data_IF_051186300993
#
_entry.id   IF_051186300993
#
_cell.length_a   1.000
_cell.length_b   1.000
_cell.length_c   1.000
_cell.angle_alpha   90.00
_cell.angle_beta   90.00
_cell.angle_gamma   90.00
#
_symmetry.space_group_name_H-M   'P 1'
#
loop_
_entity.id
_entity.type
_entity.pdbx_description
1 polymer ?
#
# COMPACT_ATOMS: atom_id res chain seq x y z
N UNK A 1 -6.76 -14.50 16.78
CA UNK A 1 -7.93 -16.40 16.42
C UNK A 1 -6.74 -16.58 16.34
N UNK A 2 -6.47 -17.97 16.29
CA UNK A 2 -5.40 -18.68 15.54
C UNK A 2 -6.10 -19.66 14.44
N UNK A 3 -5.18 -20.51 13.45
CA UNK A 3 -6.33 -21.25 12.68
C UNK A 3 -7.22 -22.06 12.83
N UNK A 4 -6.88 -22.80 14.21
CA UNK A 4 -7.79 -23.72 14.60
C UNK A 4 -9.84 -23.43 14.47
N UNK A 5 -9.88 -21.94 14.93
CA UNK A 5 -11.23 -21.48 14.63
C UNK A 5 -11.44 -20.43 13.89
N UNK A 6 -10.35 -20.09 12.88
CA UNK A 6 -10.28 -19.04 12.47
C UNK A 6 -11.67 -18.82 11.71
N UNK A 7 -12.07 -20.11 10.67
CA UNK A 7 -12.93 -20.51 10.00
C UNK A 7 -14.73 -20.39 10.17
N UNK A 8 -14.38 -20.97 11.80
CA UNK A 8 -16.18 -20.93 12.57
C UNK A 8 -16.16 -19.48 13.13
N UNK A 9 -15.46 -19.17 13.51
CA UNK A 9 -15.69 -17.26 13.96
C UNK A 9 -15.54 -16.53 12.99
N UNK A 10 -15.00 -16.56 11.55
CA UNK A 10 -15.75 -15.78 10.31
C UNK A 10 -17.16 -16.32 9.95
N UNK A 11 -17.85 -17.57 9.76
CA UNK A 11 -18.79 -17.84 9.74
C UNK A 11 -19.89 -17.31 10.87
N UNK A 12 -19.54 -16.60 12.24
CA UNK A 12 -20.36 -16.60 13.07
C UNK A 12 -20.27 -15.16 13.01
N UNK A 13 -19.46 -14.67 12.73
CA UNK A 13 -19.60 -12.95 12.65
C UNK A 13 -20.11 -12.78 11.31
N UNK A 14 -19.91 -13.48 9.79
CA UNK A 14 -20.80 -13.30 8.59
C UNK A 14 -22.36 -13.26 9.64
N UNK A 15 -22.71 -13.90 9.83
CA UNK A 15 -24.35 -14.33 10.59
C UNK A 15 -24.71 -13.12 11.40
N UNK A 16 -23.58 -12.38 12.48
CA UNK A 16 -24.29 -11.51 13.48
C UNK A 16 -23.46 -10.12 12.98
N UNK A 17 -22.84 -9.72 11.83
CA UNK A 17 -22.43 -8.36 11.22
C UNK A 17 -22.68 -8.32 9.80
N UNK A 18 -23.19 -9.58 8.99
CA UNK A 18 -23.14 -9.22 7.75
C UNK A 18 -21.98 -9.70 7.02
N UNK A 19 -21.78 -10.79 5.49
CA UNK A 19 -21.04 -11.40 5.04
C UNK A 19 -20.47 -10.12 4.08
N UNK A 20 -21.27 -9.13 3.99
CA UNK A 20 -20.62 -7.80 3.32
C UNK A 20 -19.89 -6.75 4.40
N UNK A 21 -20.43 -6.98 5.32
CA UNK A 21 -19.01 -5.92 6.65
C UNK A 21 -18.16 -6.93 7.33
N UNK A 22 -17.42 -7.56 6.23
CA UNK A 22 -16.41 -8.28 6.27
C UNK A 22 -14.97 -7.27 5.48
N UNK A 23 -14.33 -6.85 6.50
CA UNK A 23 -13.16 -5.65 5.57
C UNK A 23 -11.96 -6.55 5.46
N UNK A 24 -11.17 -7.07 5.89
CA UNK A 24 -10.23 -7.93 5.78
C UNK A 24 -9.99 -9.14 6.81
N UNK A 25 -9.35 -10.08 6.61
CA UNK A 25 -8.26 -11.18 7.49
C UNK A 25 -7.06 -11.25 7.48
N UNK A 26 -6.68 -10.16 8.66
CA UNK A 26 -5.61 -10.05 8.75
C UNK A 26 -4.22 -11.00 9.17
N UNK A 27 -3.12 -11.44 8.57
CA UNK A 27 -2.26 -12.50 9.12
C UNK A 27 -1.14 -11.48 9.65
N UNK A 28 -1.49 -11.74 11.18
CA UNK A 28 -0.26 -10.99 12.32
C UNK A 28 0.73 -11.74 12.50
N UNK A 29 2.22 -11.82 12.18
CA UNK A 29 3.65 -12.70 12.26
C UNK A 29 3.44 -11.86 14.02
N UNK A 30 3.09 -12.75 14.70
CA UNK A 30 3.06 -13.20 15.93
C UNK A 30 4.32 -13.75 16.39
N UNK A 31 5.24 -14.23 15.94
CA UNK A 31 6.60 -14.59 16.09
C UNK A 31 7.41 -14.96 14.88
N UNK A 32 8.65 -14.66 14.95
CA UNK A 32 9.76 -14.74 13.52
C UNK A 32 10.66 -15.64 13.79
N UNK A 33 10.58 -16.68 14.87
CA UNK A 33 11.72 -17.40 15.11
C UNK A 33 11.18 -18.89 14.41
N UNK A 34 11.36 -20.09 14.13
CA UNK A 34 10.71 -21.24 13.76
C UNK A 34 11.03 -22.53 15.10
N UNK A 35 10.61 -23.09 15.37
CA UNK A 35 11.02 -24.02 16.17
C UNK A 35 11.30 -25.55 15.56
N UNK A 36 12.50 -25.71 15.89
CA UNK A 36 12.93 -27.02 15.35
C UNK A 36 12.66 -28.12 16.15
N UNK A 37 11.45 -28.21 16.91
CA UNK A 37 10.36 -29.31 17.58
C UNK A 37 9.62 -29.60 16.40
N UNK A 38 8.77 -28.65 15.77
CA UNK A 38 8.04 -28.72 14.59
C UNK A 38 8.40 -29.72 13.52
N UNK A 39 7.05 -30.60 13.83
CA UNK A 39 7.31 -31.76 12.86
C UNK A 39 6.86 -31.62 11.73
N UNK A 40 5.79 -30.65 11.35
CA UNK A 40 5.12 -30.36 9.93
C UNK A 40 5.41 -28.44 9.87
N UNK A 41 4.36 -27.57 10.02
CA UNK A 41 4.70 -26.07 9.91
C UNK A 41 4.66 -25.77 11.51
N UNK A 42 5.23 -24.84 11.77
CA UNK A 42 5.28 -23.94 13.09
C UNK A 42 4.25 -23.08 12.54
N UNK A 43 3.27 -22.48 13.93
CA UNK A 43 2.61 -21.19 13.18
C UNK A 43 3.46 -20.36 13.95
N UNK A 44 3.64 -19.35 12.93
CA UNK A 44 3.94 -17.85 13.37
C UNK A 44 3.32 -16.75 12.86
N UNK A 45 1.99 -17.10 12.85
CA UNK A 45 0.93 -16.07 12.59
C UNK A 45 -0.19 -16.60 13.59
N UNK A 46 -1.41 -15.27 13.77
CA UNK A 46 -2.62 -15.54 14.19
C UNK A 46 -3.10 -14.64 13.14
N UNK A 47 -4.91 -15.06 13.05
CA UNK A 47 -5.26 -14.34 12.00
C UNK A 47 -5.99 -12.64 13.28
N UNK A 48 -6.48 -11.91 12.38
CA UNK A 48 -7.20 -10.84 13.27
C UNK A 48 -8.23 -10.27 12.20
N UNK A 49 -9.34 -10.85 12.47
CA UNK A 49 -11.26 -10.62 11.97
C UNK A 49 -11.71 -9.15 11.49
N UNK A 50 -11.29 -8.06 10.59
CA UNK A 50 -12.13 -7.14 10.78
C UNK A 50 -13.26 -7.28 9.87
N UNK A 51 -14.16 -6.47 10.91
CA UNK A 51 -15.80 -6.26 10.55
C UNK A 51 -15.93 -4.74 10.66
N UNK A 52 -16.60 -4.05 9.55
CA UNK A 52 -16.79 -2.86 9.38
C UNK A 52 -18.44 -2.66 10.79
N UNK A 53 -18.73 -2.17 11.59
CA UNK A 53 -20.05 -1.61 11.89
C UNK A 53 -21.33 -1.23 10.93
N UNK A 54 -20.60 -0.32 9.69
CA UNK A 54 -21.75 -0.01 9.04
C UNK A 54 -21.08 0.29 7.36
N UNK A 55 -21.78 0.30 6.50
CA UNK A 55 -21.34 1.12 5.53
C UNK A 55 -20.75 2.59 5.10
N UNK A 56 -20.96 2.86 6.09
CA UNK A 56 -20.55 4.83 6.54
C UNK A 56 -19.29 4.38 6.76
N UNK A 57 -18.64 3.24 7.17
CA UNK A 57 -16.77 3.25 7.19
C UNK A 57 -16.40 2.99 5.06
N UNK A 58 -15.88 3.82 4.78
CA UNK A 58 -15.85 3.39 3.12
C UNK A 58 -14.46 3.91 2.92
N UNK A 59 -13.58 3.95 3.66
CA UNK A 59 -11.83 4.38 3.54
C UNK A 59 -11.48 4.60 4.55
N UNK A 60 -10.42 3.27 4.75
CA UNK A 60 -9.80 3.37 6.05
C UNK A 60 -8.08 3.49 5.65
N UNK A 61 -7.80 4.28 6.41
CA UNK A 61 -6.36 4.65 6.53
C UNK A 61 -5.32 4.89 7.73
N UNK A 62 -4.03 4.02 7.50
CA UNK A 62 -3.24 4.33 8.40
C UNK A 62 -2.58 5.41 8.27
N UNK A 63 -1.32 5.80 9.42
CA UNK A 63 -0.65 7.06 9.52
C UNK A 63 0.24 6.73 8.18
N UNK A 64 1.11 7.26 7.33
CA UNK A 64 2.31 7.28 6.83
C UNK A 64 3.32 6.91 7.52
N UNK A 65 4.06 5.51 7.64
CA UNK A 65 5.41 5.76 8.12
C UNK A 65 7.01 6.45 7.26
N UNK A 66 7.43 6.62 7.97
CA UNK A 66 8.76 6.61 7.54
C UNK A 66 9.39 6.34 6.13
N UNK A 67 9.17 4.76 6.37
CA UNK A 67 9.82 3.85 5.35
C UNK A 67 9.09 3.80 4.48
N UNK A 68 7.76 4.71 4.57
CA UNK A 68 6.35 4.94 3.24
C UNK A 68 7.26 6.08 1.85
N UNK A 69 7.76 7.07 3.26
CA UNK A 69 8.37 8.52 2.75
C UNK A 69 9.54 8.42 2.68
N UNK A 70 10.71 7.72 2.90
CA UNK A 70 12.18 7.41 2.74
C UNK A 70 12.23 7.76 0.98
N UNK A 71 11.48 6.93 0.17
CA UNK A 71 11.48 7.47 -1.16
C UNK A 71 11.11 8.88 -1.84
N UNK A 72 10.80 9.44 -1.43
CA UNK A 72 10.55 10.98 -1.62
C UNK A 72 11.68 12.03 -1.27
N UNK A 73 12.10 12.74 -2.69
CA UNK A 73 13.44 13.48 -2.58
C UNK A 73 12.96 14.79 -3.98
N UNK A 74 14.21 15.52 -3.88
CA UNK A 74 13.67 17.05 -4.74
C UNK A 74 14.26 17.04 -5.27
N UNK A 75 14.93 16.47 -6.53
CA UNK A 75 15.90 16.32 -7.54
C UNK A 75 16.40 17.54 -8.14
N UNK A 76 15.32 18.41 -8.56
CA UNK A 76 14.90 19.29 -9.19
C UNK A 76 14.63 20.78 -8.57
N UNK A 77 14.38 20.71 -7.88
CA UNK A 77 13.81 21.71 -6.82
C UNK A 77 12.70 22.63 -7.07
N UNK A 78 11.73 21.44 -7.06
CA UNK A 78 9.97 21.45 -7.34
C UNK A 78 9.44 22.32 -6.63
N UNK A 79 9.23 23.63 -6.19
CA UNK A 79 8.38 24.17 -5.28
C UNK A 79 7.29 23.43 -4.13
N UNK A 80 6.79 22.58 -4.76
CA UNK A 80 5.41 21.81 -4.16
C UNK A 80 6.83 20.76 -3.39
N UNK A 81 7.92 20.35 -3.17
CA UNK A 81 8.84 19.44 -2.32
C UNK A 81 9.19 18.34 -2.99
N UNK A 82 9.38 16.94 -2.37
CA UNK A 82 9.53 16.08 -2.40
C UNK A 82 8.55 15.43 -3.03
N UNK A 83 9.17 14.49 -4.18
CA UNK A 83 8.52 13.91 -4.93
C UNK A 83 9.10 12.27 -5.28
N UNK A 84 8.02 11.70 -5.64
CA UNK A 84 7.82 9.90 -6.12
C UNK A 84 7.81 9.89 -7.76
N UNK A 85 8.17 8.99 -8.62
CA UNK A 85 7.77 9.23 -9.90
C UNK A 85 6.48 8.10 -9.94
N UNK A 86 5.49 7.70 -10.61
CA UNK A 86 4.52 6.56 -11.17
C UNK A 86 4.74 6.10 -12.65
N UNK A 87 4.80 5.45 -13.14
CA UNK A 87 4.45 5.23 -14.47
C UNK A 87 3.76 5.58 -15.41
N UNK A 88 3.60 6.33 -16.36
CA UNK A 88 1.91 7.15 -17.03
C UNK A 88 1.42 6.05 -18.17
N UNK A 89 2.55 4.92 -17.90
CA UNK A 89 2.18 4.04 -19.19
C UNK A 89 1.78 2.90 -18.39
N UNK A 90 0.05 2.78 -18.77
CA UNK A 90 -0.93 1.91 -18.34
C UNK A 90 -0.17 0.32 -18.60
N UNK A 91 -0.36 -0.67 -17.74
CA UNK A 91 -0.56 -1.87 -17.88
C UNK A 91 -1.51 -2.48 -19.09
N UNK A 92 -2.79 -1.87 -19.42
CA UNK A 92 -3.48 -2.24 -20.33
C UNK A 92 -3.01 -2.33 -21.84
N UNK A 93 -3.43 -2.82 -22.99
CA UNK A 93 -3.21 -2.66 -24.24
C UNK A 93 -3.68 -1.62 -24.95
N UNK A 94 -3.28 -1.10 -26.07
CA UNK A 94 -3.59 0.33 -26.67
C UNK A 94 -5.54 0.11 -27.01
N UNK A 95 -6.02 -1.60 -27.32
CA UNK A 95 -6.95 -2.10 -28.16
C UNK A 95 -8.18 -2.06 -26.89
N UNK A 96 -7.55 -2.62 -25.41
CA UNK A 96 -8.30 -2.80 -24.67
C UNK A 96 -9.26 -1.04 -24.14
N UNK A 97 -7.98 -0.27 -24.13
CA UNK A 97 -8.44 1.12 -23.57
C UNK A 97 -8.61 2.36 -25.19
N UNK A 98 -8.89 2.27 -26.17
CA UNK A 98 -8.47 2.64 -27.31
C UNK A 98 -8.88 4.83 -26.79
N UNK A 99 -9.41 4.96 -25.96
CA UNK A 99 -9.99 6.22 -25.37
C UNK A 99 -8.65 6.82 -24.81
N UNK A 100 -7.55 6.13 -24.48
CA UNK A 100 -6.60 6.41 -23.51
C UNK A 100 -5.03 6.36 -24.86
N UNK A 101 -5.07 6.86 -25.82
CA UNK A 101 -4.34 6.57 -26.92
C UNK A 101 -4.05 7.69 -27.65
N UNK A 102 -3.01 8.25 -27.06
CA UNK A 102 -3.07 9.86 -27.96
C UNK A 102 -1.34 10.40 -27.89
N UNK A 103 -0.78 10.95 -28.71
CA UNK A 103 0.60 11.83 -28.71
C UNK A 103 0.46 12.27 -27.14
N UNK A 104 1.86 12.62 -26.70
CA UNK A 104 2.48 13.26 -25.34
C UNK A 104 3.88 14.03 -26.04
N UNK A 105 3.38 15.45 -25.90
CA UNK A 105 5.21 15.72 -26.32
C UNK A 105 5.55 15.77 -25.18
N UNK A 106 7.17 15.63 -25.59
CA UNK A 106 8.18 16.00 -24.71
C UNK A 106 8.69 17.23 -24.63
N UNK A 107 8.42 17.93 -23.84
CA UNK A 107 9.05 18.98 -24.46
C UNK A 107 10.28 19.96 -24.32
N UNK A 108 11.20 18.99 -23.63
CA UNK A 108 12.46 18.96 -23.89
C UNK A 108 13.25 18.90 -25.16
N UNK A 109 13.19 18.06 -25.87
CA UNK A 109 13.13 17.58 -26.87
C UNK A 109 12.58 17.57 -28.10
N UNK A 110 11.11 18.16 -28.18
CA UNK A 110 9.97 18.13 -28.85
C UNK A 110 9.25 17.07 -29.50
N UNK A 111 9.35 16.07 -29.09
CA UNK A 111 9.15 14.80 -30.07
C UNK A 111 7.95 14.71 -29.40
N UNK A 112 6.79 14.11 -30.40
CA UNK A 112 5.53 13.56 -29.67
C UNK A 112 5.73 11.86 -29.66
N UNK A 113 5.50 11.26 -28.81
CA UNK A 113 5.68 10.05 -28.27
C UNK A 113 4.26 9.06 -28.44
N UNK A 114 4.10 7.95 -28.76
CA UNK A 114 3.09 7.01 -28.82
C UNK A 114 3.12 5.38 -28.25
N UNK A 115 3.14 5.02 -26.81
CA UNK A 115 3.42 3.76 -27.17
C UNK A 115 3.02 2.44 -28.15
N UNK A 116 3.88 1.68 -27.93
CA UNK A 116 3.53 0.85 -29.19
C UNK A 116 2.40 -0.46 -29.27
N UNK A 117 2.29 -0.83 -27.90
CA UNK A 117 1.61 -1.68 -27.33
C UNK A 117 0.24 -1.17 -26.20
N UNK A 118 0.65 -0.16 -25.62
CA UNK A 118 -0.27 0.32 -24.04
C UNK A 118 -0.59 1.31 -24.08
N UNK A 119 -1.86 1.57 -23.42
CA UNK A 119 -2.44 2.98 -23.59
C UNK A 119 -1.47 3.52 -22.38
N UNK A 120 -2.15 5.10 -22.21
CA UNK A 120 -1.85 6.04 -21.14
C UNK A 120 -2.42 5.18 -19.82
N UNK A 121 -2.35 5.82 -18.79
CA UNK A 121 -3.10 5.78 -17.51
C UNK A 121 -3.78 6.56 -17.27
N UNK A 122 -3.68 7.87 -18.00
CA UNK A 122 -4.29 8.94 -17.87
C UNK A 122 -5.15 9.39 -19.45
N UNK A 123 -6.31 10.01 -18.93
CA UNK A 123 -7.34 10.05 -19.70
C UNK A 123 -6.71 11.85 -20.58
N UNK A 124 -6.68 12.50 -22.00
CA UNK A 124 -6.45 13.46 -22.19
C UNK A 124 -6.34 14.86 -21.74
N UNK A 125 -7.57 14.68 -20.91
CA UNK A 125 -8.14 15.80 -19.93
C UNK A 125 -7.16 15.55 -18.41
N UNK A 126 -7.28 14.99 -18.47
CA UNK A 126 -5.85 14.89 -16.85
C UNK A 126 -4.66 14.85 -17.64
N UNK A 127 -4.20 14.28 -18.61
CA UNK A 127 -2.88 14.63 -19.25
C UNK A 127 -2.48 15.95 -19.63
N UNK A 128 -4.08 16.85 -19.77
CA UNK A 128 -3.69 18.19 -19.72
C UNK A 128 -3.73 18.80 -18.54
N UNK A 129 -4.12 18.66 -17.54
CA UNK A 129 -3.78 19.27 -16.33
C UNK A 129 -2.35 18.82 -15.82
N UNK A 130 -1.67 17.56 -15.72
CA UNK A 130 -0.65 17.49 -15.39
C UNK A 130 0.71 18.03 -15.97
N UNK A 131 0.44 18.62 -17.52
CA UNK A 131 1.06 19.43 -18.20
C UNK A 131 1.09 20.79 -17.37
N UNK A 132 -0.25 21.71 -17.55
CA UNK A 132 -0.58 22.50 -16.76
C UNK A 132 0.27 22.94 -15.46
N UNK A 133 -0.08 22.04 -14.84
CA UNK A 133 0.68 21.57 -13.21
C UNK A 133 2.54 21.49 -13.17
N UNK A 134 3.14 21.40 -14.56
CA UNK A 134 4.35 21.00 -14.60
C UNK A 134 4.33 19.78 -13.73
N UNK A 135 3.85 18.41 -14.10
CA UNK A 135 4.03 17.19 -12.86
C UNK A 135 4.66 16.16 -14.15
N UNK A 136 4.31 16.47 -15.16
CA UNK A 136 5.39 15.07 -16.11
C UNK A 136 6.88 15.48 -15.90
N UNK A 137 7.51 14.06 -15.84
CA UNK A 137 9.13 14.02 -15.61
C UNK A 137 9.59 13.19 -16.51
N UNK A 138 10.39 13.55 -17.17
CA UNK A 138 11.25 13.02 -18.44
C UNK A 138 12.65 12.63 -18.25
N UNK A 139 12.96 12.34 -17.34
CA UNK A 139 14.25 12.27 -16.71
C UNK A 139 14.93 13.60 -16.75
N UNK A 140 16.18 13.06 -16.30
CA UNK A 140 16.85 14.66 -15.58
C UNK A 140 17.38 15.28 -17.38
N UNK A 141 17.56 14.97 -17.98
CA UNK A 141 18.42 15.26 -19.83
C UNK A 141 16.93 15.14 -20.66
N UNK A 142 15.72 14.62 -20.32
CA UNK A 142 14.56 14.27 -21.04
C UNK A 142 15.10 13.33 -21.99
N UNK A 143 15.43 12.57 -21.50
CA UNK A 143 15.93 11.17 -22.56
C UNK A 143 15.38 9.94 -21.82
N UNK A 144 14.06 10.18 -21.43
CA UNK A 144 13.16 8.82 -20.97
C UNK A 144 12.27 8.71 -22.10
N UNK A 145 12.11 8.05 -22.93
CA UNK A 145 11.38 7.85 -24.18
C UNK A 145 9.91 7.70 -23.78
N UNK A 146 9.55 7.52 -21.93
CA UNK A 146 8.04 8.27 -21.79
C UNK A 146 7.99 8.87 -20.57
N UNK A 147 6.69 9.60 -20.15
CA UNK A 147 6.97 10.63 -19.40
C UNK A 147 6.68 9.49 -17.55
N UNK A 148 6.99 10.22 -16.71
CA UNK A 148 6.60 9.58 -15.43
C UNK A 148 5.99 10.45 -15.17
N UNK A 149 5.22 10.63 -14.12
CA UNK A 149 3.92 11.37 -13.10
C UNK A 149 4.66 11.88 -11.88
N UNK A 150 5.14 12.72 -11.40
CA UNK A 150 5.70 13.68 -10.37
C UNK A 150 4.28 13.24 -9.52
N UNK A 151 4.73 12.60 -8.11
CA UNK A 151 3.49 12.11 -7.20
C UNK A 151 4.27 12.61 -5.53
N UNK A 152 3.88 14.09 -4.94
CA UNK A 152 4.30 14.97 -4.54
C UNK A 152 3.81 14.54 -2.60
N UNK A 153 4.88 14.43 -2.26
CA UNK A 153 4.36 14.13 -1.14
C UNK A 153 3.44 15.19 0.41
N UNK A 154 3.33 16.11 -0.09
CA UNK A 154 2.46 17.11 0.10
C UNK A 154 0.59 16.89 -0.29
N UNK A 155 0.86 15.85 -1.42
CA UNK A 155 -0.60 15.32 -2.36
C UNK A 155 -1.20 14.64 -1.31
N UNK A 156 0.13 13.54 -0.31
CA UNK A 156 -0.70 12.57 0.02
C UNK A 156 -0.86 12.95 2.17
N UNK A 157 -1.94 13.43 1.83
CA UNK A 157 -2.81 13.81 2.77
C UNK A 157 -3.63 12.51 3.70
N UNK A 158 -3.93 11.86 2.77
CA UNK A 158 -4.82 10.44 3.68
C UNK A 158 -4.34 9.60 4.06
N UNK A 159 -3.08 9.33 4.52
CA UNK A 159 -2.44 8.35 4.93
C UNK A 159 -1.91 7.40 3.89
N UNK A 160 -1.94 5.94 4.17
CA UNK A 160 -1.73 4.81 3.20
C UNK A 160 -2.81 4.05 3.41
N UNK A 161 -3.68 3.33 2.69
CA UNK A 161 -4.18 2.00 2.46
C UNK A 161 -3.58 0.95 3.07
N UNK A 162 -4.12 0.77 4.12
CA UNK A 162 -3.79 -0.55 5.41
C UNK A 162 -3.35 -1.83 4.58
N UNK A 163 -2.31 -2.72 5.12
CA UNK A 163 -2.55 -4.12 4.20
C UNK A 163 -2.58 -5.18 5.39
N UNK A 164 -3.68 -5.99 4.59
CA UNK A 164 -3.30 -7.76 5.56
C UNK A 164 -3.00 -8.44 6.06
N UNK A 165 -1.41 -7.63 6.16
CA UNK A 165 -0.15 -8.11 6.55
C UNK A 165 0.63 -7.82 7.00
N UNK A 166 0.78 -8.25 8.95
CA UNK A 166 1.37 -7.31 9.69
C UNK A 166 2.65 -7.94 10.04
N UNK A 167 3.91 -7.69 9.79
CA UNK A 167 5.24 -8.17 9.96
C UNK A 167 5.49 -7.53 11.63
N UNK A 168 6.38 -8.74 11.91
CA UNK A 168 6.57 -8.62 13.48
C UNK A 168 7.40 -7.07 13.94
N UNK A 169 8.11 -6.60 13.06
CA UNK A 169 8.59 -5.32 13.08
C UNK A 169 8.32 -4.11 13.25
N UNK A 170 6.84 -4.15 13.02
CA UNK A 170 5.99 -2.85 12.71
C UNK A 170 5.24 -3.21 13.71
N UNK A 171 4.61 -4.76 14.23
CA UNK A 171 2.61 -5.13 15.26
C UNK A 171 4.14 -5.71 16.32
N UNK A 172 4.56 -5.82 16.79
CA UNK A 172 5.28 -6.55 17.62
C UNK A 172 4.81 -7.95 17.61
N UNK A 173 5.32 -9.33 18.72
CA UNK A 173 5.10 -10.13 18.90
C UNK A 173 4.52 -10.61 20.45
N UNK A 174 4.22 -11.67 20.73
CA UNK A 174 3.92 -12.33 21.55
C UNK A 174 5.25 -12.34 22.95
N UNK A 175 6.36 -13.11 22.09
CA UNK A 175 7.33 -12.22 22.94
C UNK A 175 7.86 -10.42 23.55
N UNK A 176 7.59 -9.88 22.77
CA UNK A 176 7.52 -8.70 23.37
C UNK A 176 6.22 -8.50 24.44
N UNK A 177 5.06 -8.98 24.28
CA UNK A 177 3.94 -8.56 24.91
C UNK A 177 4.37 -9.56 26.37
N UNK A 178 5.23 -10.90 26.13
CA UNK A 178 5.21 -10.50 27.55
C UNK A 178 6.22 -10.19 28.39
N UNK A 179 7.46 -9.74 27.23
CA UNK A 179 8.50 -9.33 28.32
C UNK A 179 7.71 -7.51 28.80
N UNK A 180 7.14 -6.80 27.87
CA UNK A 180 6.33 -5.74 28.78
C UNK A 180 5.61 -5.75 29.89
N UNK A 181 4.81 -7.30 29.93
CA UNK A 181 4.17 -7.54 31.12
C UNK A 181 5.32 -7.92 32.29
N UNK A 182 6.66 -8.51 32.36
CA UNK A 182 7.56 -8.72 33.11
C UNK A 182 7.79 -7.57 33.40
N UNK A 183 8.51 -6.76 32.24
CA UNK A 183 8.84 -4.95 32.99
C UNK A 183 7.83 -4.26 34.11
N UNK A 184 6.13 -4.74 33.69
CA UNK A 184 5.75 -4.00 34.35
C UNK A 184 5.13 -4.29 35.66
N UNK A 185 5.44 -5.66 36.26
CA UNK A 185 4.91 -6.13 37.78
C UNK A 185 6.38 -7.33 38.07
N UNK A 186 6.90 -6.96 37.33
CA UNK A 186 8.68 -7.95 37.64
C UNK A 186 8.22 -9.20 37.95
N UNK A 187 7.63 -9.80 37.00
CA UNK A 187 7.24 -11.12 36.98
C UNK A 187 6.37 -11.33 35.67
N UNK A 188 6.07 -12.83 35.52
CA UNK A 188 5.20 -13.42 34.27
C UNK A 188 3.85 -13.85 35.24
N UNK A 189 2.86 -12.37 34.97
CA UNK A 189 1.75 -13.32 35.80
C UNK A 189 0.64 -13.20 34.96
N UNK A 190 0.56 -13.08 33.49
CA UNK A 190 0.05 -13.49 32.76
C UNK A 190 0.70 -14.79 31.50
N UNK A 191 -0.14 -15.48 30.67
CA UNK A 191 0.43 -16.39 30.96
C UNK A 191 0.69 -16.08 28.67
N UNK A 192 -0.61 -15.81 28.61
CA UNK A 192 -0.96 -15.09 27.06
C UNK A 192 -1.22 -13.49 27.03
N UNK A 193 -0.68 -12.68 27.61
CA UNK A 193 -1.04 -11.16 27.09
C UNK A 193 -0.85 -10.66 25.68
#
# INVERSE_FOLDING_TARGET
IDDGEVASLRHCCDEIFGATNFVAQIAWEKRYTRSNNAKRFYSLKDNILVFRCSESLDIIKEKRSEKADSGYRNPDNDPRGAWITSSYVNPATKEARPNLVYGIKNPITGAIVHHPTHAWKYSQTEHKQHVAENRLYWAKDGDAEYPRLKIYLSDQTGGMVPVDVWDYKSSGTTDDGGAEIKELFGAAVFDTP
#
